data_IF_663127766189
#
_entry.id   IF_663127766189
#
_cell.length_a   1.000
_cell.length_b   1.000
_cell.length_c   1.000
_cell.angle_alpha   90.00
_cell.angle_beta   90.00
_cell.angle_gamma   90.00
#
_symmetry.space_group_name_H-M   'P 1'
#
loop_
_entity.id
_entity.type
_entity.pdbx_description
1 polymer ?
#
# COMPACT_ATOMS: atom_id res chain seq x y z
N UNK A 1 -12.97 10.32 25.77
CA UNK A 1 -11.80 9.59 25.13
C UNK A 1 -11.47 10.34 23.68
N UNK A 2 -10.65 11.28 23.56
CA UNK A 2 -10.58 11.68 22.13
C UNK A 2 -10.07 10.17 21.37
N UNK A 3 -10.72 10.02 20.29
CA UNK A 3 -10.34 8.93 19.42
C UNK A 3 -8.49 8.88 18.84
N UNK A 4 -7.85 7.89 19.43
CA UNK A 4 -6.62 7.73 19.33
C UNK A 4 -6.91 7.69 17.43
N UNK A 5 -6.58 8.49 16.64
CA UNK A 5 -6.81 8.14 14.94
C UNK A 5 -5.69 6.63 15.00
N UNK A 6 -6.13 5.63 15.19
CA UNK A 6 -5.22 4.49 14.66
C UNK A 6 -4.50 4.59 13.24
N UNK A 7 -3.37 4.47 13.16
CA UNK A 7 -3.19 4.93 11.97
C UNK A 7 -3.70 3.91 11.03
N UNK A 8 -4.15 4.98 9.60
CA UNK A 8 -5.00 4.02 8.53
C UNK A 8 -4.20 3.92 7.62
N UNK A 9 -2.52 3.85 7.83
CA UNK A 9 -1.69 3.71 6.74
C UNK A 9 -1.16 2.10 6.54
N UNK A 10 -0.99 1.52 4.94
CA UNK A 10 -1.22 0.51 4.80
C UNK A 10 0.70 0.96 4.37
N UNK A 11 1.59 -0.36 5.00
CA UNK A 11 2.98 0.06 4.39
C UNK A 11 3.02 -0.83 2.81
N UNK A 12 3.70 -0.69 1.65
CA UNK A 12 3.99 -0.59 0.64
C UNK A 12 5.04 -1.16 0.08
N UNK A 13 5.08 -2.64 0.19
CA UNK A 13 6.61 -3.22 -0.89
C UNK A 13 6.44 -2.74 -2.07
N UNK A 14 7.16 -2.75 -2.98
CA UNK A 14 7.60 -3.10 -4.37
C UNK A 14 7.26 -4.70 -4.76
N UNK A 15 7.19 -4.45 -6.01
CA UNK A 15 7.44 -6.42 -6.61
C UNK A 15 8.25 -7.47 -6.07
N UNK A 16 9.57 -6.78 -5.57
CA UNK A 16 10.56 -7.70 -4.97
C UNK A 16 10.47 -7.30 -3.75
N UNK A 17 9.11 -7.24 -2.41
CA UNK A 17 9.33 -7.31 -1.61
C UNK A 17 10.17 -5.88 -0.30
N UNK A 18 10.52 -5.38 -1.54
CA UNK A 18 11.70 -3.87 -0.65
C UNK A 18 10.17 -2.97 0.15
N UNK A 19 10.37 -2.61 1.02
CA UNK A 19 9.41 -1.26 1.63
C UNK A 19 10.14 -0.45 0.83
N UNK A 20 9.28 0.34 -0.09
CA UNK A 20 8.56 1.99 -0.32
C UNK A 20 8.69 2.94 0.68
N UNK A 21 9.27 4.22 0.65
CA UNK A 21 9.05 5.15 1.59
C UNK A 21 7.86 5.69 1.85
N UNK A 22 6.50 5.72 1.09
CA UNK A 22 5.03 5.66 1.05
C UNK A 22 4.62 4.73 1.67
N UNK A 23 3.67 5.48 2.36
CA UNK A 23 2.42 4.57 2.91
C UNK A 23 1.08 5.29 2.38
N UNK A 24 -0.04 4.28 2.35
CA UNK A 24 -0.81 4.38 1.45
C UNK A 24 -2.14 4.46 2.83
N UNK A 25 -3.59 4.80 2.69
CA UNK A 25 -4.58 4.66 3.18
C UNK A 25 -4.87 3.07 3.02
N UNK A 26 -6.05 2.93 3.68
CA UNK A 26 -6.46 1.59 3.58
C UNK A 26 -7.46 1.56 2.16
N UNK A 27 -8.39 2.48 2.29
CA UNK A 27 -9.23 2.66 1.34
C UNK A 27 -8.30 2.08 -0.44
N UNK A 28 -7.04 3.18 -0.03
CA UNK A 28 -6.56 3.33 -1.68
C UNK A 28 -5.90 2.15 -1.42
N UNK A 29 -5.10 0.97 -0.87
CA UNK A 29 -5.10 -0.08 -0.81
C UNK A 29 -6.09 -1.31 -1.45
N UNK A 30 -7.50 -1.09 -0.81
CA UNK A 30 -8.15 -1.76 -0.89
C UNK A 30 -8.30 -2.01 -2.85
N UNK A 31 -8.58 -0.32 -3.29
CA UNK A 31 -8.55 0.28 -4.72
C UNK A 31 -7.52 -0.39 -5.40
N UNK A 32 -6.39 -0.52 -5.12
CA UNK A 32 -5.27 -1.18 -6.12
C UNK A 32 -5.16 -2.74 -5.58
N UNK A 33 -5.90 -3.40 -5.28
CA UNK A 33 -5.79 -5.02 -4.97
C UNK A 33 -6.93 -4.97 -5.76
N UNK A 34 -8.18 -4.25 -5.39
CA UNK A 34 -9.20 -4.80 -6.81
C UNK A 34 -8.71 -4.34 -8.61
N UNK A 35 -8.23 -3.87 -8.33
CA UNK A 35 -7.51 -3.26 -9.89
C UNK A 35 -6.30 -4.40 -10.33
N UNK A 36 -6.15 -5.48 -9.56
CA UNK A 36 -4.99 -6.20 -9.41
C UNK A 36 -3.48 -5.85 -9.77
N UNK A 37 -3.40 -4.11 -8.76
CA UNK A 37 -1.80 -3.40 -9.04
C UNK A 37 -0.76 -3.99 -8.01
N UNK A 38 -1.96 -4.14 -6.31
CA UNK A 38 -1.04 -4.84 -5.68
C UNK A 38 -2.07 -6.35 -5.03
N UNK A 39 -1.40 -7.28 -3.83
CA UNK A 39 -1.60 -7.72 -3.00
C UNK A 39 -1.68 -7.87 -1.50
N UNK A 40 -2.68 -7.77 -0.87
CA UNK A 40 -1.97 -8.21 0.33
C UNK A 40 -1.49 -9.19 0.91
N UNK A 41 -0.38 -8.45 1.37
CA UNK A 41 0.87 -9.52 2.04
C UNK A 41 0.56 -9.48 3.70
N UNK A 42 0.93 -10.88 4.36
CA UNK A 42 0.49 -10.78 5.72
C UNK A 42 1.74 -10.52 6.58
N UNK A 43 2.05 -9.51 7.56
CA UNK A 43 3.26 -9.07 7.93
C UNK A 43 2.62 -8.90 9.80
N UNK A 44 3.45 -9.85 10.23
CA UNK A 44 2.91 -9.68 11.65
C UNK A 44 2.81 -8.28 12.28
N UNK A 45 3.16 -7.21 11.77
CA UNK A 45 2.95 -5.64 12.55
C UNK A 45 2.09 -4.68 12.17
N UNK A 46 1.72 -4.86 10.60
CA UNK A 46 1.22 -3.93 9.58
C UNK A 46 0.25 -3.90 8.70
N UNK A 47 -0.25 -3.84 8.34
CA UNK A 47 -1.68 -3.94 7.20
C UNK A 47 -0.71 -3.61 5.66
N UNK A 48 0.14 -4.40 5.14
CA UNK A 48 1.04 -4.58 4.34
C UNK A 48 0.59 -4.97 2.86
N UNK A 49 1.09 -4.18 1.55
CA UNK A 49 0.45 -4.43 0.23
C UNK A 49 1.76 -4.49 -0.37
N UNK A 50 1.57 -5.63 -1.42
CA UNK A 50 2.58 -6.01 -2.37
C UNK A 50 2.21 -5.22 -3.57
N UNK A 51 3.04 -4.57 -4.29
CA UNK A 51 2.83 -3.87 -5.75
C UNK A 51 2.83 -4.97 -6.75
N UNK A 52 2.09 -5.90 -7.73
CA UNK A 52 2.44 -6.34 -8.79
C UNK A 52 3.44 -6.04 -9.99
N UNK A 53 3.31 -4.68 -9.98
CA UNK A 53 3.85 -3.78 -11.35
C UNK A 53 4.94 -2.97 -10.34
N UNK A 54 6.09 -2.89 -11.55
CA UNK A 54 7.06 -1.94 -11.21
C UNK A 54 6.59 -0.93 -10.53
N UNK A 55 6.65 -0.22 -9.81
CA UNK A 55 6.61 1.54 -9.11
C UNK A 55 7.12 2.18 -10.07
N UNK A 56 6.34 2.70 -10.23
CA UNK A 56 7.37 4.13 -11.53
C UNK A 56 7.01 5.63 -10.84
N UNK A 57 8.38 6.34 -10.06
CA UNK A 57 8.06 7.14 -9.23
C UNK A 57 7.78 8.54 -10.27
N UNK A 58 7.37 8.09 -11.48
CA UNK A 58 6.99 9.17 -12.39
C UNK A 58 5.39 9.15 -12.82
N UNK A 59 4.81 7.81 -12.19
CA UNK A 59 3.47 7.57 -12.70
C UNK A 59 2.29 7.83 -11.43
N UNK A 60 2.54 8.92 -10.29
CA UNK A 60 1.17 9.28 -10.12
C UNK A 60 0.30 9.88 -10.84
N UNK A 61 -0.49 8.94 -11.62
CA UNK A 61 -1.66 9.08 -12.66
C UNK A 61 -0.85 9.57 -14.15
N UNK A 62 -0.51 8.59 -14.70
CA UNK A 62 -1.17 9.02 -16.38
C UNK A 62 -2.46 8.29 -16.28
N UNK A 63 -3.23 8.80 -16.93
CA UNK A 63 -4.87 7.95 -17.08
C UNK A 63 -5.00 6.84 -17.31
#
# INVERSE_FOLDING_TARGET
MKPRKKSFFVCVLNMHGVPLPQSCSFAKAESMVAKGEAVWVETESKPTIQLTKPWSPKGMFYR
#
